data_IF_547870939041
#
_entry.id   IF_547870939041
#
_cell.length_a   1.000
_cell.length_b   1.000
_cell.length_c   1.000
_cell.angle_alpha   90.00
_cell.angle_beta   90.00
_cell.angle_gamma   90.00
#
_symmetry.space_group_name_H-M   'P 1'
#
loop_
_entity.id
_entity.type
_entity.pdbx_description
1 polymer ?
#
# COMPACT_ATOMS: atom_id res chain seq x y z
N UNK A 1 28.84 17.07 -13.59
CA UNK A 1 29.83 16.19 -14.47
C UNK A 1 28.70 15.87 -15.70
N UNK A 2 29.65 16.12 -17.05
CA UNK A 2 28.47 16.18 -18.36
C UNK A 2 28.71 14.99 -18.63
N UNK A 3 27.91 14.21 -19.76
CA UNK A 3 27.84 12.49 -20.33
C UNK A 3 29.01 12.50 -20.70
N UNK A 4 29.59 13.56 -21.46
CA UNK A 4 30.99 12.84 -22.10
C UNK A 4 32.23 12.96 -20.95
N UNK A 5 32.03 13.26 -20.01
CA UNK A 5 33.30 13.73 -19.17
C UNK A 5 32.97 12.25 -18.23
N UNK A 6 31.80 11.46 -17.93
CA UNK A 6 31.36 10.46 -17.50
C UNK A 6 32.19 9.12 -18.26
N UNK A 7 32.04 9.17 -19.87
CA UNK A 7 32.36 8.49 -20.51
C UNK A 7 33.76 8.31 -20.61
N UNK A 8 34.84 9.50 -20.62
CA UNK A 8 35.96 9.82 -20.69
C UNK A 8 36.33 8.91 -19.11
N UNK A 9 35.83 9.53 -18.09
CA UNK A 9 36.03 8.82 -16.84
C UNK A 9 35.84 7.01 -16.98
N UNK A 10 35.24 6.64 -17.69
CA UNK A 10 34.65 4.97 -17.21
C UNK A 10 36.18 4.56 -18.12
N UNK A 11 36.40 4.98 -19.32
CA UNK A 11 37.53 4.46 -20.48
C UNK A 11 38.62 5.01 -19.51
N UNK A 12 38.83 5.59 -18.58
CA UNK A 12 40.51 5.66 -18.33
C UNK A 12 40.73 4.84 -17.39
N UNK A 13 39.26 4.08 -16.61
CA UNK A 13 38.97 2.94 -15.38
C UNK A 13 39.25 1.88 -16.21
N UNK A 14 38.70 1.28 -17.45
CA UNK A 14 38.97 -0.16 -18.33
C UNK A 14 40.47 0.49 -18.64
N UNK A 15 40.93 1.23 -19.49
CA UNK A 15 42.46 0.72 -19.71
C UNK A 15 43.00 0.43 -18.93
N UNK A 16 43.23 0.16 -17.29
CA UNK A 16 43.97 -0.47 -16.23
C UNK A 16 43.57 -1.58 -15.97
N UNK A 17 44.69 -2.85 -15.57
CA UNK A 17 44.08 -4.10 -15.26
C UNK A 17 43.39 -3.74 -13.92
N UNK A 18 44.25 -3.12 -13.21
CA UNK A 18 43.55 -2.60 -11.90
C UNK A 18 42.39 -1.74 -10.96
N UNK A 19 42.17 -0.41 -12.51
CA UNK A 19 40.75 -0.41 -12.56
C UNK A 19 39.93 -1.15 -13.27
N UNK A 20 40.07 -2.05 -13.89
CA UNK A 20 39.07 -3.35 -14.35
C UNK A 20 38.79 -4.15 -13.16
N UNK A 21 39.63 -4.46 -12.46
CA UNK A 21 39.52 -5.29 -10.97
C UNK A 21 38.87 -4.18 -10.42
N UNK A 22 39.37 -3.27 -9.52
CA UNK A 22 38.79 -2.33 -8.50
C UNK A 22 36.85 -2.17 -9.07
N UNK A 23 37.10 -2.25 -10.23
CA UNK A 23 35.70 -1.99 -10.82
C UNK A 23 34.57 -2.53 -10.64
N UNK A 24 35.11 -3.69 -11.11
CA UNK A 24 34.41 -5.45 -11.06
C UNK A 24 34.16 -5.56 -9.49
N UNK A 25 34.76 -4.99 -8.76
CA UNK A 25 34.91 -5.77 -7.23
C UNK A 25 33.78 -4.72 -6.52
N UNK A 26 33.83 -3.37 -7.01
CA UNK A 26 33.08 -2.54 -6.50
C UNK A 26 31.32 -2.53 -7.07
N UNK A 27 31.53 -3.18 -8.04
CA UNK A 27 30.22 -3.26 -8.24
C UNK A 27 29.30 -4.88 -7.91
N UNK A 28 30.55 -5.87 -7.94
CA UNK A 28 29.78 -6.80 -7.25
C UNK A 28 29.67 -6.88 -5.70
N UNK A 29 30.36 -6.26 -5.13
CA UNK A 29 29.81 -5.65 -3.55
C UNK A 29 28.64 -5.00 -3.44
N UNK A 30 28.07 -4.51 -4.50
CA UNK A 30 27.15 -3.75 -4.99
C UNK A 30 25.97 -4.51 -4.94
N UNK A 31 26.05 -5.70 -6.27
CA UNK A 31 24.93 -6.73 -5.95
C UNK A 31 23.72 -6.95 -5.34
N UNK A 32 24.40 -7.29 -4.07
CA UNK A 32 23.71 -7.48 -2.81
C UNK A 32 23.99 -6.51 -2.05
N UNK A 33 22.76 -6.06 -1.05
CA UNK A 33 22.56 -5.64 0.33
C UNK A 33 23.69 -6.76 1.38
N UNK A 34 24.18 -5.97 2.36
CA UNK A 34 25.14 -6.86 3.14
C UNK A 34 24.15 -7.55 3.87
N UNK A 35 22.93 -7.67 4.28
CA UNK A 35 21.85 -9.17 4.82
C UNK A 35 21.93 -10.00 3.52
N UNK A 36 21.81 -9.67 2.48
CA UNK A 36 21.53 -10.26 1.36
C UNK A 36 23.05 -10.96 0.84
N UNK A 37 23.78 -10.73 0.93
CA UNK A 37 24.99 -11.32 0.88
C UNK A 37 25.33 -12.30 1.71
N UNK A 38 24.92 -12.26 3.41
CA UNK A 38 25.53 -13.12 4.43
C UNK A 38 24.03 -13.93 4.42
N UNK A 39 22.96 -13.75 3.63
CA UNK A 39 21.76 -15.02 3.41
C UNK A 39 22.30 -16.08 2.13
N UNK A 40 22.75 -15.55 1.18
CA UNK A 40 23.31 -16.03 -0.05
C UNK A 40 24.18 -17.14 0.38
N UNK A 41 25.54 -16.72 1.13
CA UNK A 41 26.90 -17.25 1.76
C UNK A 41 25.96 -18.92 2.33
N UNK A 42 25.01 -18.32 3.55
CA UNK A 42 24.78 -19.38 4.42
C UNK A 42 23.99 -20.19 4.00
N UNK A 43 23.12 -20.11 2.59
CA UNK A 43 22.20 -20.73 1.64
C UNK A 43 23.61 -21.65 0.63
N UNK A 44 24.48 -21.21 0.60
CA UNK A 44 25.48 -21.83 -0.50
C UNK A 44 26.06 -22.83 -0.10
N UNK A 45 26.25 -22.72 1.35
CA UNK A 45 27.13 -23.47 2.16
C UNK A 45 26.03 -24.77 2.69
N UNK A 46 24.92 -24.17 2.36
CA UNK A 46 24.03 -25.42 3.01
C UNK A 46 23.96 -26.45 1.74
N UNK A 47 24.05 -25.67 0.64
CA UNK A 47 23.55 -26.26 -0.57
C UNK A 47 24.98 -27.62 -0.81
N UNK A 48 26.21 -26.93 -0.39
CA UNK A 48 27.40 -27.65 -0.77
C UNK A 48 27.11 -28.33 0.25
N UNK A 49 26.94 -28.43 1.44
CA UNK A 49 27.34 -29.60 2.77
C UNK A 49 25.87 -30.62 2.13
N UNK A 50 25.06 -30.52 1.85
CA UNK A 50 23.77 -31.27 1.26
C UNK A 50 24.32 -32.48 -0.08
N UNK A 51 25.22 -31.57 -0.78
CA UNK A 51 25.65 -32.34 -2.37
C UNK A 51 26.38 -32.94 -1.84
N UNK A 52 27.85 -32.42 -0.84
CA UNK A 52 28.89 -33.42 -0.22
C UNK A 52 28.19 -34.91 0.63
N UNK A 53 27.22 -34.36 1.07
CA UNK A 53 26.32 -35.71 1.75
C UNK A 53 25.82 -36.48 0.99
N UNK A 54 25.11 -36.22 -0.05
CA UNK A 54 24.57 -37.00 -1.34
C UNK A 54 25.86 -37.62 -2.11
N UNK A 55 27.41 -37.56 -1.83
CA UNK A 55 28.28 -38.48 -2.44
C UNK A 55 27.91 -37.26 -4.02
N UNK A 56 27.67 -36.13 -4.21
CA UNK A 56 27.74 -35.30 -5.09
C UNK A 56 28.79 -33.92 -5.33
N UNK A 57 29.27 -34.19 -6.53
CA UNK A 57 30.35 -32.48 -6.49
C UNK A 57 29.12 -30.75 -6.21
N UNK A 58 29.23 -30.11 -5.58
CA UNK A 58 28.10 -29.03 -5.42
C UNK A 58 28.82 -28.63 -6.81
N UNK A 59 29.77 -28.43 -7.37
CA UNK A 59 30.27 -27.53 -8.78
C UNK A 59 29.94 -28.76 -10.03
N UNK A 60 29.69 -27.87 -11.04
CA UNK A 60 28.81 -26.97 -11.51
C UNK A 60 27.05 -27.26 -10.61
N UNK A 61 26.74 -25.94 -10.90
CA UNK A 61 24.93 -26.10 -9.79
C UNK A 61 24.23 -26.63 -11.11
N UNK A 62 23.33 -27.85 -11.15
CA UNK A 62 23.06 -28.53 -11.91
C UNK A 62 21.21 -28.62 -11.38
N UNK A 63 20.34 -28.37 -12.19
CA UNK A 63 18.76 -28.43 -11.85
C UNK A 63 18.72 -29.78 -11.08
N UNK A 64 19.22 -30.78 -11.53
CA UNK A 64 18.89 -32.35 -10.68
C UNK A 64 19.52 -32.44 -9.48
N UNK A 65 20.65 -31.62 -9.38
CA UNK A 65 21.04 -30.75 -7.76
C UNK A 65 20.09 -30.11 -6.93
N UNK A 66 19.66 -28.89 -7.66
CA UNK A 66 18.52 -28.43 -7.10
C UNK A 66 17.23 -29.13 -6.46
N UNK A 67 16.76 -30.07 -7.55
CA UNK A 67 15.73 -31.29 -7.58
C UNK A 67 15.72 -32.02 -6.18
N UNK A 68 17.36 -32.07 -5.95
CA UNK A 68 17.01 -33.76 -5.00
C UNK A 68 17.53 -32.70 -3.58
N UNK A 69 18.28 -31.56 -3.44
CA UNK A 69 18.47 -30.77 -2.43
C UNK A 69 16.17 -30.13 -1.91
N UNK A 70 15.99 -29.84 -2.96
CA UNK A 70 14.60 -29.30 -3.00
C UNK A 70 13.30 -30.72 -2.34
N UNK A 71 13.68 -31.74 -2.91
CA UNK A 71 12.98 -33.26 -2.27
C UNK A 71 13.24 -33.29 -1.02
N UNK A 72 14.41 -33.41 -0.74
CA UNK A 72 15.33 -33.52 0.44
C UNK A 72 14.69 -32.61 1.67
N UNK A 73 14.68 -31.61 1.34
CA UNK A 73 14.54 -30.76 2.45
C UNK A 73 12.40 -30.91 2.54
N UNK A 74 11.95 -31.00 1.53
CA UNK A 74 10.68 -31.47 1.76
C UNK A 74 10.57 -32.36 2.25
N UNK A 75 10.95 -33.34 2.39
CA UNK A 75 11.00 -35.11 3.10
C UNK A 75 11.23 -34.06 4.83
N UNK A 76 11.52 -33.32 4.99
CA UNK A 76 12.23 -32.98 6.09
C UNK A 76 11.01 -31.57 6.86
N UNK A 77 9.83 -31.50 5.95
CA UNK A 77 9.05 -30.39 6.27
C UNK A 77 9.41 -29.06 6.36
N UNK A 78 10.63 -29.12 5.86
CA UNK A 78 11.11 -27.46 5.44
C UNK A 78 10.77 -26.99 4.24
N UNK A 79 9.88 -25.27 4.37
CA UNK A 79 9.68 -24.99 3.41
C UNK A 79 11.12 -24.52 2.25
N UNK A 80 11.30 -25.00 1.51
CA UNK A 80 12.49 -24.55 0.52
C UNK A 80 11.89 -23.26 0.05
N UNK A 81 12.81 -22.49 0.59
CA UNK A 81 12.13 -20.67 0.89
C UNK A 81 13.24 -20.41 -0.69
N UNK A 82 12.26 -18.94 -1.03
CA UNK A 82 12.17 -18.52 -2.12
C UNK A 82 13.32 -18.32 -3.03
N UNK A 83 14.65 -18.49 -2.55
CA UNK A 83 16.40 -17.90 -2.79
C UNK A 83 16.85 -18.85 -3.92
N UNK A 84 16.46 -20.58 -3.77
CA UNK A 84 17.74 -21.06 -4.80
C UNK A 84 17.75 -20.96 -6.40
N UNK A 85 16.61 -19.78 -6.89
CA UNK A 85 16.35 -19.10 -7.86
C UNK A 85 17.27 -18.46 -8.34
N UNK A 86 18.27 -17.84 -7.42
CA UNK A 86 19.45 -16.74 -8.09
C UNK A 86 20.64 -17.50 -8.03
N UNK A 87 21.11 -19.30 -7.92
CA UNK A 87 22.26 -19.90 -7.93
C UNK A 87 22.49 -20.22 -9.63
N UNK A 88 21.60 -20.15 -10.52
CA UNK A 88 21.37 -20.27 -12.16
C UNK A 88 21.36 -19.87 -13.07
N UNK A 89 22.13 -19.90 -14.58
CA UNK A 89 21.52 -19.14 -14.97
C UNK A 89 20.13 -19.89 -15.50
N UNK A 90 19.77 -21.00 -15.04
CA UNK A 90 18.39 -21.99 -15.21
C UNK A 90 17.03 -21.42 -15.32
N UNK A 91 16.35 -22.26 -16.76
CA UNK A 91 15.23 -21.57 -16.85
C UNK A 91 14.05 -21.52 -15.80
N UNK A 92 13.71 -20.19 -15.41
CA UNK A 92 12.73 -19.50 -14.39
C UNK A 92 11.70 -20.58 -14.15
N UNK A 93 10.84 -20.78 -15.18
CA UNK A 93 9.87 -21.84 -15.44
C UNK A 93 9.94 -22.97 -14.84
N UNK A 94 11.12 -23.41 -14.42
CA UNK A 94 11.22 -25.25 -13.72
C UNK A 94 11.37 -24.54 -12.41
N UNK A 95 11.90 -23.68 -12.41
CA UNK A 95 12.26 -23.21 -10.67
C UNK A 95 10.86 -22.81 -9.88
N UNK A 96 10.08 -22.16 -10.86
CA UNK A 96 8.44 -21.89 -10.46
C UNK A 96 7.97 -23.06 -10.22
N UNK A 97 7.86 -24.75 -10.62
CA UNK A 97 7.36 -25.64 -10.74
C UNK A 97 7.71 -26.45 -9.42
N UNK A 98 9.28 -26.43 -9.43
CA UNK A 98 9.80 -26.89 -7.82
C UNK A 98 9.28 -26.38 -6.38
N UNK A 99 9.36 -24.78 -6.71
CA UNK A 99 8.63 -23.86 -5.76
C UNK A 99 7.23 -24.41 -4.99
N UNK A 100 6.71 -24.42 -6.14
CA UNK A 100 4.94 -24.87 -5.79
C UNK A 100 5.04 -26.30 -5.91
N UNK A 101 5.88 -27.34 -5.91
CA UNK A 101 5.95 -28.69 -5.69
C UNK A 101 6.34 -28.66 -4.29
N UNK A 102 7.37 -27.95 -3.35
CA UNK A 102 7.39 -27.69 -2.19
C UNK A 102 7.05 -27.10 -0.87
N UNK A 103 5.97 -26.23 -1.57
CA UNK A 103 5.12 -25.28 -0.98
C UNK A 103 3.81 -26.21 -0.84
N UNK A 104 3.46 -27.07 -2.24
CA UNK A 104 2.28 -27.52 -1.92
C UNK A 104 1.90 -28.81 -0.78
N UNK A 105 0.92 -28.30 -0.25
CA UNK A 105 0.73 -29.26 1.20
C UNK A 105 1.57 -28.67 2.39
N UNK A 106 2.03 -27.99 2.31
CA UNK A 106 2.74 -27.19 3.27
C UNK A 106 1.66 -26.13 3.95
N UNK A 107 1.44 -25.93 5.53
CA UNK A 107 0.85 -24.92 5.61
C UNK A 107 1.36 -23.81 5.48
N UNK A 108 0.94 -22.32 5.19
CA UNK A 108 1.21 -21.32 4.77
C UNK A 108 2.04 -21.19 6.39
N UNK A 109 3.41 -20.22 6.03
CA UNK A 109 4.38 -19.84 6.76
C UNK A 109 3.41 -18.98 7.88
N UNK A 110 3.35 -19.36 9.22
CA UNK A 110 2.99 -18.75 10.13
C UNK A 110 3.87 -16.88 10.12
N UNK A 111 3.13 -16.51 9.30
CA UNK A 111 3.74 -15.00 9.17
C UNK A 111 4.11 -14.35 10.48
N UNK A 112 4.88 -13.36 10.61
CA UNK A 112 4.65 -12.88 11.96
C UNK A 112 3.51 -12.37 12.75
N UNK A 113 2.92 -12.76 13.62
CA UNK A 113 1.56 -12.36 14.64
C UNK A 113 1.50 -10.70 14.37
N UNK A 114 0.26 -10.14 13.56
CA UNK A 114 -0.19 -8.61 14.06
C UNK A 114 -0.14 -7.80 15.02
N UNK A 115 1.30 -6.54 15.54
CA UNK A 115 1.04 -6.56 16.59
C UNK A 115 -0.43 -5.04 16.49
N UNK A 116 -1.70 -5.58 17.07
CA UNK A 116 -2.78 -5.03 17.13
C UNK A 116 -2.44 -3.64 17.59
N UNK A 117 -4.38 -3.02 17.20
CA UNK A 117 -3.56 -1.56 18.39
C UNK A 117 -3.87 -1.88 19.65
N UNK A 118 -4.65 -2.67 19.93
CA UNK A 118 -5.05 -3.34 21.05
C UNK A 118 -3.76 -3.55 22.22
N UNK A 119 -3.11 -4.20 21.28
CA UNK A 119 -1.95 -5.43 21.68
C UNK A 119 -1.18 -3.65 22.20
N UNK A 120 -0.61 -3.05 21.21
CA UNK A 120 -0.13 -1.78 21.60
C UNK A 120 -0.30 -1.35 23.00
N UNK A 121 -1.46 -0.46 22.20
CA UNK A 121 -2.44 -0.02 23.82
C UNK A 121 -2.25 -0.46 24.89
N UNK A 122 -2.16 -1.79 25.70
CA UNK A 122 -1.95 -2.69 26.20
C UNK A 122 -0.36 -2.73 27.08
N UNK A 123 0.52 -2.58 25.80
CA UNK A 123 1.96 -2.90 26.42
C UNK A 123 2.66 -1.30 26.49
N UNK A 124 1.85 -0.46 25.24
CA UNK A 124 2.47 0.97 26.11
C UNK A 124 1.76 1.43 27.01
N UNK A 125 0.59 1.36 27.78
CA UNK A 125 -0.15 1.63 29.09
C UNK A 125 1.11 1.02 29.88
N UNK A 126 1.26 -0.15 29.95
CA UNK A 126 2.41 -1.31 31.09
C UNK A 126 3.50 0.29 31.35
N UNK A 127 4.40 -0.01 29.80
CA UNK A 127 5.60 0.80 29.96
C UNK A 127 5.78 2.12 30.55
N UNK A 128 4.21 2.51 30.35
CA UNK A 128 4.47 4.08 30.76
C UNK A 128 4.43 4.14 32.40
N UNK A 129 4.08 3.40 33.17
CA UNK A 129 4.28 3.26 34.53
C UNK A 129 5.54 3.09 34.84
N UNK A 130 6.49 2.93 33.87
CA UNK A 130 7.53 2.47 34.75
C UNK A 130 8.37 3.44 34.36
N UNK A 131 10.35 3.23 34.05
CA UNK A 131 11.04 4.05 34.20
C UNK A 131 11.35 5.05 32.62
N UNK A 132 11.64 6.67 33.06
CA UNK A 132 11.99 6.77 31.52
C UNK A 132 11.98 6.37 30.19
N UNK A 133 13.27 5.24 30.42
CA UNK A 133 13.50 4.51 29.43
C UNK A 133 12.26 3.46 28.62
N UNK A 134 11.48 3.11 29.86
CA UNK A 134 10.28 2.34 28.99
C UNK A 134 9.54 3.07 28.64
N UNK A 135 9.28 4.35 28.97
CA UNK A 135 8.45 5.54 28.20
C UNK A 135 9.09 5.40 26.79
N UNK A 136 10.40 6.02 26.57
CA UNK A 136 10.98 6.30 25.46
C UNK A 136 11.00 4.51 24.64
N UNK A 137 10.89 3.56 25.28
CA UNK A 137 11.06 2.59 24.13
C UNK A 137 9.17 2.14 23.48
N UNK A 138 8.35 2.58 24.55
CA UNK A 138 7.02 2.68 24.21
C UNK A 138 6.87 3.70 23.48
N UNK A 139 6.88 5.20 22.81
CA UNK A 139 7.29 5.65 22.34
C UNK A 139 7.56 4.84 20.75
N UNK A 140 8.82 4.61 20.76
CA UNK A 140 9.36 4.00 19.86
C UNK A 140 8.60 2.89 19.37
N UNK A 141 7.59 1.88 19.84
CA UNK A 141 6.67 1.00 19.24
C UNK A 141 5.73 1.44 18.56
N UNK A 142 5.04 2.59 19.51
CA UNK A 142 4.09 3.46 18.78
C UNK A 142 4.76 4.26 17.29
N UNK A 143 5.54 4.62 17.25
CA UNK A 143 6.11 5.22 16.00
C UNK A 143 6.25 4.13 14.87
N UNK A 144 6.85 3.09 15.31
CA UNK A 144 7.07 1.72 14.35
C UNK A 144 5.88 0.99 13.75
N UNK A 145 4.49 1.03 14.36
CA UNK A 145 3.50 0.71 14.15
C UNK A 145 2.87 1.87 13.23
N UNK A 146 2.61 2.85 13.52
CA UNK A 146 1.59 3.59 12.76
C UNK A 146 2.66 4.13 11.92
N UNK A 147 4.00 4.39 11.67
CA UNK A 147 4.81 4.43 10.41
C UNK A 147 4.87 3.37 9.35
N UNK A 148 4.35 2.31 9.51
CA UNK A 148 4.74 0.97 9.29
C UNK A 148 5.93 0.44 9.19
N UNK A 149 6.90 0.81 10.19
CA UNK A 149 8.37 0.70 9.64
C UNK A 149 9.21 -0.52 9.31
N UNK A 150 9.81 -0.94 9.03
CA UNK A 150 10.57 -2.88 8.72
C UNK A 150 12.17 -2.45 10.13
N UNK A 151 11.75 -3.73 10.71
CA UNK A 151 12.89 -4.22 11.94
C UNK A 151 14.17 -3.12 11.46
N UNK A 152 14.45 -2.84 9.88
CA UNK A 152 15.93 -2.20 9.65
C UNK A 152 15.86 -0.93 9.91
N UNK A 153 14.82 -0.45 8.87
CA UNK A 153 14.33 1.30 9.19
C UNK A 153 14.24 1.32 10.79
N UNK A 154 13.20 1.01 11.70
CA UNK A 154 13.46 1.04 13.15
C UNK A 154 14.95 1.33 13.91
N UNK A 155 15.99 0.13 13.28
CA UNK A 155 17.08 0.38 13.99
C UNK A 155 18.48 1.66 13.52
N UNK A 156 17.80 1.94 12.21
CA UNK A 156 18.85 3.47 11.29
C UNK A 156 17.94 4.82 11.62
N UNK A 157 17.25 4.65 12.13
CA UNK A 157 16.28 5.87 11.83
C UNK A 157 16.79 6.83 12.65
N UNK A 158 17.90 8.06 12.21
CA UNK A 158 17.97 9.13 12.72
C UNK A 158 17.30 10.69 12.81
N UNK A 159 17.71 10.95 14.03
CA UNK A 159 17.13 12.10 14.53
C UNK A 159 16.66 13.59 13.41
N UNK A 160 17.84 13.28 12.59
CA UNK A 160 17.41 14.66 11.31
C UNK A 160 16.38 13.79 10.30
N UNK A 161 16.04 13.09 10.37
CA UNK A 161 15.16 11.84 9.15
C UNK A 161 13.77 12.23 10.36
N UNK A 162 13.38 12.55 11.32
CA UNK A 162 12.05 13.22 11.79
C UNK A 162 11.77 14.17 12.01
N UNK A 163 10.74 15.02 11.70
CA UNK A 163 9.99 16.07 12.40
C UNK A 163 8.36 16.32 12.74
N UNK A 164 8.05 16.97 13.54
CA UNK A 164 6.77 17.34 14.43
C UNK A 164 6.96 18.68 13.82
N UNK A 165 5.56 19.02 12.95
CA UNK A 165 5.32 20.48 12.72
C UNK A 165 3.58 20.40 12.91
N UNK A 166 3.85 21.39 14.31
CA UNK A 166 2.57 21.25 14.88
C UNK A 166 1.60 19.67 15.16
N UNK A 167 0.41 19.53 14.58
CA UNK A 167 0.22 18.05 14.71
C UNK A 167 0.22 16.96 13.38
N UNK A 168 1.62 17.57 13.14
CA UNK A 168 1.94 16.30 12.05
C UNK A 168 3.33 15.71 12.19
N UNK A 169 3.21 14.62 12.91
CA UNK A 169 4.81 13.76 12.53
C UNK A 169 4.87 13.30 11.45
N UNK A 170 6.28 13.49 10.84
CA UNK A 170 6.81 13.39 9.32
C UNK A 170 8.44 12.25 9.91
N UNK A 171 8.30 11.33 8.98
CA UNK A 171 9.53 10.43 9.09
C UNK A 171 9.87 10.43 7.51
N UNK A 172 11.31 10.67 7.60
CA UNK A 172 11.82 10.56 5.73
C UNK A 172 12.44 9.39 6.05
N UNK A 173 12.16 8.55 5.32
CA UNK A 173 13.18 7.22 4.99
C UNK A 173 14.48 7.56 4.13
N UNK A 174 15.44 7.38 4.48
CA UNK A 174 16.87 7.39 3.07
C UNK A 174 16.75 5.48 3.02
N UNK A 175 17.26 5.93 0.95
CA UNK A 175 17.46 4.28 0.62
C UNK A 175 17.48 3.10 1.66
N UNK A 176 15.89 2.91 0.91
CA UNK A 176 15.60 1.61 1.57
C UNK A 176 15.67 0.51 0.59
N UNK A 177 15.54 -1.27 1.25
CA UNK A 177 15.82 -2.45 0.91
C UNK A 177 14.83 -2.46 -0.73
N UNK A 178 14.20 -1.92 -0.77
CA UNK A 178 13.25 -1.78 -1.86
C UNK A 178 13.09 -0.36 -2.91
N UNK A 179 14.33 0.75 -2.15
CA UNK A 179 14.22 1.86 -3.10
C UNK A 179 15.61 1.59 -4.38
N UNK A 180 15.45 1.01 -5.49
CA UNK A 180 16.38 0.44 -5.96
C UNK A 180 16.76 2.33 -6.86
N UNK A 181 16.22 3.10 -6.69
CA UNK A 181 16.65 4.29 -7.24
C UNK A 181 16.88 5.61 -6.39
N UNK A 182 17.27 4.74 -5.18
CA UNK A 182 17.27 5.52 -4.16
C UNK A 182 16.98 7.47 -3.38
N UNK A 183 15.33 7.28 -4.16
CA UNK A 183 14.34 8.36 -4.05
C UNK A 183 14.11 8.81 -2.25
N UNK A 184 14.07 7.52 -1.83
CA UNK A 184 13.75 7.51 -0.29
C UNK A 184 12.23 7.99 -0.10
N UNK A 185 11.65 8.14 0.68
CA UNK A 185 10.46 8.04 0.78
C UNK A 185 9.73 9.14 2.28
N UNK A 186 9.12 9.87 2.30
CA UNK A 186 8.04 10.10 3.52
C UNK A 186 6.88 10.08 3.81
N UNK A 187 6.89 9.65 5.42
CA UNK A 187 5.49 9.05 5.63
C UNK A 187 5.10 10.19 6.59
N UNK A 188 3.53 10.98 6.68
CA UNK A 188 3.34 11.74 7.93
C UNK A 188 2.22 10.96 8.74
N UNK A 189 2.22 11.36 9.61
CA UNK A 189 0.92 11.07 10.63
C UNK A 189 0.43 12.02 10.99
N UNK A 190 -0.77 12.54 11.11
CA UNK A 190 -1.53 13.05 12.36
C UNK A 190 -2.19 13.22 13.80
N UNK A 191 -2.36 14.10 14.57
CA UNK A 191 -2.37 13.82 15.83
C UNK A 191 -4.33 13.42 15.96
N UNK A 192 -4.46 12.72 16.55
CA UNK A 192 -5.91 12.80 16.57
C UNK A 192 -6.48 12.98 17.96
N UNK A 193 -5.66 13.53 18.81
CA UNK A 193 -5.76 13.47 19.99
C UNK A 193 -6.88 14.76 20.15
N UNK A 194 -7.89 14.78 21.31
CA UNK A 194 -8.44 15.80 21.73
C UNK A 194 -8.24 16.41 22.70
N UNK A 195 -8.74 16.07 23.97
CA UNK A 195 -8.52 16.83 25.42
C UNK A 195 -7.44 15.80 25.68
N UNK A 196 -7.58 14.35 26.00
CA UNK A 196 -6.13 13.73 26.31
C UNK A 196 -5.47 12.96 25.58
N UNK A 197 -4.09 13.18 25.88
CA UNK A 197 -3.04 12.53 25.07
C UNK A 197 -3.30 11.05 25.08
N UNK A 198 -3.44 10.50 23.90
CA UNK A 198 -3.49 8.55 24.16
C UNK A 198 -2.55 8.74 24.18
N UNK A 199 -2.02 7.40 24.81
CA UNK A 199 -0.93 6.18 24.95
C UNK A 199 -0.39 5.99 23.63
N UNK A 200 -0.77 6.04 22.34
CA UNK A 200 -0.37 5.12 21.52
C UNK A 200 -0.40 6.58 19.95
N UNK A 201 -0.68 8.18 20.45
CA UNK A 201 -0.85 9.13 19.54
C UNK A 201 0.44 8.91 18.93
N UNK A 202 0.83 9.10 17.71
CA UNK A 202 2.60 8.70 16.85
C UNK A 202 3.33 10.37 16.83
N UNK A 203 2.16 11.48 17.23
CA UNK A 203 2.88 12.76 17.03
C UNK A 203 3.67 13.08 18.67
N UNK A 204 2.46 12.49 19.41
CA UNK A 204 2.96 12.56 20.93
C UNK A 204 4.05 11.70 21.35
N UNK A 205 4.08 10.62 20.72
CA UNK A 205 5.13 9.47 21.10
C UNK A 205 6.40 10.01 20.09
N UNK A 206 6.11 11.14 19.51
CA UNK A 206 7.41 11.31 18.05
C UNK A 206 8.37 12.83 18.95
N UNK A 207 7.37 13.62 19.86
CA UNK A 207 7.74 14.57 20.55
C UNK A 207 8.49 13.97 21.94
N UNK A 208 7.96 13.11 22.55
CA UNK A 208 8.84 12.49 23.94
C UNK A 208 9.81 12.04 23.18
N UNK A 209 9.66 11.12 22.73
CA UNK A 209 11.03 11.10 21.95
C UNK A 209 12.28 11.17 21.77
N UNK A 210 11.99 12.47 21.00
CA UNK A 210 12.93 13.59 20.42
C UNK A 210 13.32 14.52 21.88
N UNK A 211 12.59 14.73 22.64
CA UNK A 211 12.59 15.26 24.30
C UNK A 211 13.57 14.43 25.14
N UNK A 212 13.13 13.36 25.29
CA UNK A 212 14.16 11.79 25.58
C UNK A 212 15.30 12.23 25.06
N UNK A 213 15.49 12.39 24.05
CA UNK A 213 16.94 12.24 22.80
C UNK A 213 17.50 13.23 23.45
N UNK A 214 16.90 14.62 23.03
CA UNK A 214 17.73 16.24 23.62
C UNK A 214 17.87 16.43 24.82
N UNK A 215 17.26 15.60 25.95
CA UNK A 215 18.19 15.39 26.78
C UNK A 215 19.16 14.79 27.49
N UNK A 216 19.63 13.57 26.15
CA UNK A 216 20.47 12.79 26.18
C UNK A 216 21.45 13.85 25.47
N UNK A 217 21.42 14.89 24.83
CA UNK A 217 22.43 15.58 24.07
C UNK A 217 22.95 15.17 22.70
N UNK A 218 22.09 14.50 22.26
CA UNK A 218 22.06 13.82 20.99
C UNK A 218 21.62 14.51 19.55
N UNK A 219 22.55 14.73 18.52
CA UNK A 219 22.24 15.63 17.26
C UNK A 219 21.38 15.02 16.24
N UNK A 220 21.77 16.40 15.22
CA UNK A 220 20.79 15.02 13.75
C UNK A 220 20.94 13.93 13.30
N UNK A 221 22.37 13.59 13.38
CA UNK A 221 23.12 12.98 12.81
C UNK A 221 23.11 11.31 14.19
N UNK A 222 22.38 11.30 15.16
CA UNK A 222 22.47 10.13 15.73
C UNK A 222 21.05 9.53 15.66
N UNK A 223 21.47 8.02 16.05
CA UNK A 223 20.09 7.74 15.88
C UNK A 223 18.73 7.98 17.05
N UNK A 224 17.61 7.71 16.64
CA UNK A 224 16.47 8.33 17.15
C UNK A 224 15.72 7.11 18.47
N UNK A 225 16.16 5.67 17.69
CA UNK A 225 15.81 4.55 18.56
C UNK A 225 17.21 4.12 18.71
N UNK A 226 17.25 4.06 20.34
CA UNK A 226 18.52 3.92 20.58
C UNK A 226 18.37 2.51 22.44
N UNK A 227 19.12 1.76 22.74
CA UNK A 227 18.69 0.84 23.94
C UNK A 227 18.91 1.65 24.93
N UNK A 228 18.53 0.93 25.99
CA UNK A 228 18.95 1.59 27.82
C UNK A 228 20.09 2.27 27.80
N UNK A 229 21.24 1.93 27.26
CA UNK A 229 22.65 2.36 27.20
C UNK A 229 23.26 3.10 26.71
N UNK A 230 22.05 4.04 25.33
CA UNK A 230 21.82 4.72 24.20
C UNK A 230 22.64 4.26 23.03
N UNK A 231 23.07 2.81 22.99
CA UNK A 231 23.57 2.54 21.66
C UNK A 231 22.67 2.00 21.09
N UNK A 232 23.54 1.56 19.80
CA UNK A 232 22.75 1.11 18.33
C UNK A 232 21.56 -0.14 19.33
N UNK A 233 20.49 -0.54 18.87
CA UNK A 233 20.11 -1.66 18.88
C UNK A 233 20.44 -2.54 17.65
N UNK A 234 20.98 -3.85 17.97
CA UNK A 234 20.86 -5.04 16.61
C UNK A 234 19.42 -5.42 16.87
N UNK A 235 19.22 -5.64 15.11
CA UNK A 235 17.65 -6.14 15.48
C UNK A 235 17.17 -7.90 15.84
N UNK A 236 18.34 -8.35 16.33
CA UNK A 236 18.23 -9.33 17.36
C UNK A 236 17.80 -9.41 18.55
N UNK A 237 18.25 -8.10 19.31
CA UNK A 237 17.99 -8.06 20.43
C UNK A 237 17.12 -7.11 20.74
N UNK A 238 16.86 -6.46 19.89
CA UNK A 238 15.36 -5.59 19.77
C UNK A 238 14.32 -6.30 19.53
N UNK A 239 14.24 -7.59 19.08
CA UNK A 239 13.28 -8.46 19.02
C UNK A 239 13.00 -9.54 20.18
N UNK A 240 14.16 -9.43 20.54
CA UNK A 240 13.90 -10.21 22.07
C UNK A 240 13.53 -9.25 23.16
N UNK A 241 14.24 -7.87 23.40
CA UNK A 241 13.37 -7.15 23.90
C UNK A 241 11.28 -6.92 23.72
N UNK A 242 11.42 -6.67 22.31
CA UNK A 242 10.19 -6.71 22.53
C UNK A 242 9.14 -8.01 22.77
N UNK A 243 9.91 -8.85 22.61
CA UNK A 243 8.93 -10.64 23.44
C UNK A 243 9.02 -10.24 25.27
N UNK A 244 10.46 -9.88 25.01
CA UNK A 244 10.01 -9.94 26.89
C UNK A 244 9.28 -8.24 27.00
N UNK A 245 8.86 -7.58 26.76
CA UNK A 245 7.82 -6.56 27.16
C UNK A 245 6.73 -6.50 26.78
N UNK A 246 6.37 -7.44 25.66
CA UNK A 246 5.33 -8.48 25.53
C UNK A 246 4.59 -9.26 26.58
N UNK A 247 5.70 -10.36 26.97
CA UNK A 247 5.23 -10.84 27.95
C UNK A 247 5.21 -10.35 29.43
N UNK A 248 5.73 -9.01 29.90
CA UNK A 248 5.47 -8.48 30.90
C UNK A 248 4.42 -7.93 30.51
N UNK A 249 4.05 -7.36 29.57
CA UNK A 249 2.55 -6.69 29.48
C UNK A 249 1.06 -7.88 30.09
N UNK A 250 1.86 -8.77 29.89
CA UNK A 250 0.52 -10.20 30.04
C UNK A 250 0.17 -10.68 28.42
N UNK A 251 1.21 -10.10 27.54
CA UNK A 251 0.35 -11.13 25.98
C UNK A 251 1.11 -11.89 25.90
N UNK A 252 -0.17 -12.69 25.89
CA UNK A 252 0.63 -14.46 25.66
C UNK A 252 1.12 -14.65 24.27
N UNK A 253 2.10 -15.87 23.88
CA UNK A 253 2.27 -16.23 22.62
C UNK A 253 3.61 -15.30 22.11
N UNK A 254 4.37 -14.62 23.04
CA UNK A 254 4.80 -13.47 22.64
C UNK A 254 5.99 -13.82 21.82
N UNK A 255 6.32 -15.12 21.75
CA UNK A 255 7.33 -15.76 20.70
C UNK A 255 6.69 -15.31 19.15
N UNK A 256 5.63 -15.03 18.79
CA UNK A 256 4.71 -15.22 17.16
C UNK A 256 5.40 -13.90 16.87
N UNK A 257 5.53 -12.60 17.39
CA UNK A 257 6.18 -11.70 16.90
C UNK A 257 7.08 -11.60 16.80
N UNK A 258 7.22 -10.40 15.88
CA UNK A 258 9.00 -9.75 15.14
C UNK A 258 8.61 -8.39 15.40
N UNK A 259 10.07 -8.09 14.78
CA UNK A 259 9.60 -6.31 14.55
C UNK A 259 8.95 -6.42 12.80
N UNK A 260 8.65 -7.40 12.18
CA UNK A 260 7.63 -7.32 11.15
C UNK A 260 6.23 -7.03 11.32
N UNK A 261 5.89 -7.62 12.80
CA UNK A 261 4.77 -7.14 13.59
C UNK A 261 4.20 -5.91 13.63
N UNK A 262 5.28 -4.71 13.92
CA UNK A 262 4.62 -3.47 13.69
C UNK A 262 4.10 -3.15 12.45
N UNK A 263 4.85 -3.57 11.61
CA UNK A 263 4.14 -3.49 10.06
C UNK A 263 3.01 -4.16 9.93
N UNK A 264 3.01 -5.29 10.21
CA UNK A 264 1.55 -5.92 9.98
C UNK A 264 0.80 -4.94 10.75
N UNK A 265 1.19 -4.99 11.85
CA UNK A 265 0.04 -4.86 12.88
C UNK A 265 -0.89 -3.31 12.21
N UNK A 266 0.24 -1.93 12.02
CA UNK A 266 0.10 -1.32 11.23
C UNK A 266 -1.12 -1.01 10.00
N UNK A 267 -0.47 -1.93 9.05
CA UNK A 267 -1.41 -2.31 7.96
C UNK A 267 -2.56 -2.78 7.98
N UNK A 268 -2.69 -3.57 8.98
CA UNK A 268 -4.15 -4.07 9.61
C UNK A 268 -5.11 -2.91 10.25
N UNK A 269 -4.54 -2.30 11.10
CA UNK A 269 -5.18 -1.13 11.64
C UNK A 269 -5.65 0.51 10.56
N UNK A 270 -4.50 0.74 9.77
CA UNK A 270 -5.20 1.00 8.99
C UNK A 270 -6.47 0.73 7.91
N UNK A 271 -6.67 -0.71 7.97
CA UNK A 271 -7.24 -1.31 6.85
C UNK A 271 -8.77 -1.03 7.88
N UNK A 272 -8.80 -1.53 9.12
CA UNK A 272 -9.79 -1.50 10.06
C UNK A 272 -10.78 0.03 10.01
N UNK A 273 -9.76 0.95 10.12
CA UNK A 273 -9.91 2.08 9.72
C UNK A 273 -10.82 2.95 8.67
N UNK A 274 -10.61 1.77 7.67
CA UNK A 274 -11.42 2.30 6.57
C UNK A 274 -10.38 2.53 5.50
N UNK A 275 -9.11 2.58 5.64
CA UNK A 275 -8.23 3.02 4.95
C UNK A 275 -7.96 2.02 3.70
N UNK A 276 -8.48 2.26 2.50
CA UNK A 276 -8.27 1.82 0.81
C UNK A 276 -6.29 1.07 0.70
N UNK A 277 -7.22 -0.56 0.41
CA UNK A 277 -5.68 -1.24 0.32
C UNK A 277 -4.65 -0.30 -0.49
N UNK A 278 -5.04 0.18 -1.34
CA UNK A 278 -4.38 0.82 -2.42
C UNK A 278 -3.29 2.00 -1.60
N UNK A 279 -4.18 2.98 -1.31
CA UNK A 279 -3.11 3.70 0.16
C UNK A 279 -2.57 3.90 0.99
N UNK A 280 -3.06 2.06 1.70
CA UNK A 280 -1.60 1.46 2.68
C UNK A 280 -1.16 0.66 1.62
N UNK A 281 -1.08 -0.22 0.74
CA UNK A 281 0.22 -0.26 -0.30
C UNK A 281 1.19 0.96 -0.42
N UNK A 282 0.21 1.83 -0.73
CA UNK A 282 1.20 3.37 -1.12
C UNK A 282 2.16 3.29 -0.07
N UNK A 283 1.17 4.01 1.56
CA UNK A 283 2.27 4.31 2.16
C UNK A 283 3.01 3.24 2.92
N UNK A 284 2.38 1.68 3.45
CA UNK A 284 3.71 0.94 3.52
C UNK A 284 5.03 0.38 2.19
N UNK A 285 4.41 0.78 1.48
CA UNK A 285 5.38 0.51 0.51
C UNK A 285 5.42 -0.98 -0.38
N UNK A 286 4.18 -1.72 0.37
CA UNK A 286 3.97 -2.62 -0.85
C UNK A 286 4.37 -2.82 -1.93
N UNK A 287 5.14 -3.89 -2.60
CA UNK A 287 5.36 -4.41 -4.16
C UNK A 287 4.07 -5.52 -4.12
N UNK A 288 4.15 -6.24 -3.65
CA UNK A 288 3.11 -7.45 -3.30
C UNK A 288 1.76 -7.87 -2.97
N UNK A 289 0.98 -8.45 -3.41
CA UNK A 289 -0.41 -9.00 -2.51
C UNK A 289 -0.55 -9.36 -1.64
N UNK A 290 1.04 -9.20 -0.65
CA UNK A 290 0.88 -9.49 0.26
C UNK A 290 -0.04 -8.77 0.71
N UNK A 291 -0.50 -7.72 0.75
CA UNK A 291 -1.65 -6.90 1.69
C UNK A 291 -3.03 -7.48 1.51
N UNK A 292 -3.46 -8.28 0.17
CA UNK A 292 -4.51 -9.06 0.18
C UNK A 292 -4.81 -10.02 1.43
N UNK A 293 -3.67 -10.77 2.05
CA UNK A 293 -4.02 -11.32 2.77
C UNK A 293 -4.36 -11.05 4.40
N UNK A 294 -3.24 -9.96 4.59
CA UNK A 294 -3.86 -9.31 5.87
C UNK A 294 -4.66 -8.28 5.46
N UNK A 295 -5.56 -7.88 4.39
CA UNK A 295 -6.88 -7.48 4.22
C UNK A 295 -7.69 -8.77 4.72
N UNK A 296 -7.91 -9.54 3.95
CA UNK A 296 -8.45 -10.67 4.58
C UNK A 296 -8.29 -11.18 5.62
N UNK A 297 -7.41 -11.34 6.45
CA UNK A 297 -7.37 -11.94 8.13
C UNK A 297 -7.84 -10.58 8.58
N UNK A 298 -7.98 -9.19 8.19
CA UNK A 298 -8.73 -8.48 8.77
C UNK A 298 -9.96 -8.01 8.84
N UNK A 299 -10.33 -8.37 7.50
CA UNK A 299 -12.06 -8.46 7.46
C UNK A 299 -12.63 -9.77 8.01
N UNK A 300 -11.75 -10.78 8.39
CA UNK A 300 -11.94 -12.18 8.90
C UNK A 300 -12.34 -12.01 10.34
N UNK A 301 -11.34 -11.10 11.24
CA UNK A 301 -11.57 -10.97 12.73
C UNK A 301 -12.59 -9.54 13.15
N UNK A 302 -12.94 -9.05 11.64
CA UNK A 302 -14.01 -8.32 11.59
C UNK A 302 -15.46 -8.64 11.13
N UNK A 303 -15.51 -10.04 11.49
CA UNK A 303 -16.75 -10.45 10.60
C UNK A 303 -18.00 -10.27 11.61
N UNK A 304 -17.85 -10.26 12.46
CA UNK A 304 -19.45 -9.60 13.11
C UNK A 304 -19.74 -8.37 12.68
N UNK A 305 -18.85 -7.29 12.73
CA UNK A 305 -18.98 -6.31 11.92
C UNK A 305 -19.28 -6.32 10.30
N UNK A 306 -18.63 -6.87 9.85
CA UNK A 306 -19.28 -6.97 7.96
C UNK A 306 -20.56 -7.11 7.73
N UNK A 307 -21.57 -7.86 8.76
CA UNK A 307 -23.38 -8.04 8.67
C UNK A 307 -23.51 -6.60 9.18
N UNK A 308 -22.94 -5.73 10.35
CA UNK A 308 -23.42 -4.43 10.82
C UNK A 308 -22.92 -3.74 9.85
N UNK A 309 -21.89 -3.37 9.19
CA UNK A 309 -21.89 -2.85 8.20
C UNK A 309 -22.50 -2.28 7.07
N UNK A 310 -22.75 -3.45 6.48
CA UNK A 310 -24.10 -3.68 5.23
C UNK A 310 -25.35 -3.32 6.24
N UNK A 311 -25.26 -3.99 6.99
CA UNK A 311 -26.86 -3.19 7.64
C UNK A 311 -27.04 -1.95 7.88
N UNK A 312 -26.12 -1.21 8.52
CA UNK A 312 -25.63 0.81 8.36
C UNK A 312 -25.71 0.98 6.87
N UNK A 313 -25.02 0.32 6.66
CA UNK A 313 -24.90 0.96 4.83
C UNK A 313 -26.37 0.77 4.28
N UNK A 314 -26.91 0.36 4.52
CA UNK A 314 -28.33 -0.03 4.39
C UNK A 314 -29.25 0.98 5.28
N UNK A 315 -29.31 1.04 6.07
CA UNK A 315 -29.76 2.44 7.36
C UNK A 315 -29.76 3.57 6.87
N UNK A 316 -28.53 3.81 6.21
CA UNK A 316 -27.64 5.30 6.06
C UNK A 316 -28.54 5.67 4.75
N UNK A 317 -28.50 4.02 4.12
CA UNK A 317 -29.20 4.79 2.22
C UNK A 317 -30.82 4.89 2.44
N UNK A 318 -31.62 4.21 3.67
CA UNK A 318 -32.46 4.62 3.75
C UNK A 318 -33.33 5.84 4.57
N UNK A 319 -32.18 6.57 5.26
CA UNK A 319 -32.15 7.58 5.56
C UNK A 319 -31.95 8.58 4.86
N UNK A 320 -30.85 8.66 3.98
CA UNK A 320 -30.53 9.44 2.47
C UNK A 320 -31.85 9.12 1.55
N UNK A 321 -32.73 8.16 1.77
CA UNK A 321 -33.80 7.90 0.77
C UNK A 321 -34.85 8.62 1.06
N UNK A 322 -35.24 9.03 2.73
CA UNK A 322 -36.13 9.29 3.59
C UNK A 322 -36.09 10.78 3.40
N UNK A 323 -35.16 11.63 3.50
CA UNK A 323 -34.60 13.00 3.41
C UNK A 323 -34.84 13.44 2.19
N UNK A 324 -34.04 12.59 0.95
CA UNK A 324 -34.91 13.15 -0.13
C UNK A 324 -35.97 13.15 -0.46
N UNK A 325 -36.76 12.07 -0.46
CA UNK A 325 -37.85 12.19 -0.55
C UNK A 325 -38.98 12.94 0.36
N UNK A 326 -38.47 13.49 1.60
CA UNK A 326 -38.82 14.28 2.43
C UNK A 326 -39.06 15.89 1.43
N UNK A 327 -37.62 16.16 0.96
CA UNK A 327 -36.82 17.48 0.00
C UNK A 327 -37.69 17.57 -1.17
N UNK A 328 -38.03 16.30 -1.41
CA UNK A 328 -39.37 16.42 -2.74
C UNK A 328 -40.16 16.82 -2.35
N UNK A 329 -41.16 15.99 -1.69
CA UNK A 329 -42.54 16.55 -1.04
C UNK A 329 -42.98 17.97 -0.34
N UNK A 330 -41.69 18.98 -0.09
CA UNK A 330 -41.60 19.88 0.23
C UNK A 330 -41.17 21.25 -0.25
N UNK A 331 -40.80 20.96 -1.77
CA UNK A 331 -40.61 21.26 -3.13
C UNK A 331 -41.95 21.33 -3.92
N UNK A 332 -43.15 20.65 -3.87
CA UNK A 332 -44.49 20.56 -4.58
C UNK A 332 -43.91 19.90 -5.80
N UNK A 333 -43.07 19.49 -6.29
CA UNK A 333 -42.98 18.64 -7.86
C UNK A 333 -43.92 17.49 -7.86
N UNK A 334 -44.91 17.74 -8.10
CA UNK A 334 -45.87 16.23 -8.41
C UNK A 334 -45.21 15.00 -9.04
N UNK A 335 -44.48 14.00 -8.16
CA UNK A 335 -44.10 12.99 -9.11
C UNK A 335 -44.90 12.46 -9.91
N UNK A 336 -44.13 12.18 -11.36
CA UNK A 336 -44.14 11.72 -12.14
C UNK A 336 -42.96 10.92 -13.18
N UNK A 337 -41.52 10.90 -12.27
CA UNK A 337 -40.37 9.63 -12.63
C UNK A 337 -39.87 9.52 -11.46
N UNK A 338 -40.14 7.82 -11.74
CA UNK A 338 -39.22 6.71 -10.13
C UNK A 338 -37.84 7.01 -10.87
N UNK A 339 -36.77 7.16 -10.57
CA UNK A 339 -35.71 6.75 -9.85
C UNK A 339 -34.63 6.23 -11.07
N UNK A 340 -33.42 7.06 -11.39
CA UNK A 340 -32.39 6.92 -12.07
C UNK A 340 -31.09 7.07 -11.13
N UNK A 341 -30.66 5.92 -10.16
CA UNK A 341 -29.14 5.38 -9.82
C UNK A 341 -29.26 4.73 -11.37
N UNK A 342 -28.44 5.13 -12.45
CA UNK A 342 -28.38 3.92 -13.63
C UNK A 342 -27.94 2.43 -13.20
N UNK A 343 -29.16 1.39 -12.55
CA UNK A 343 -28.49 0.25 -12.72
C UNK A 343 -27.86 -0.12 -14.40
N UNK A 344 -26.93 -0.80 -14.46
CA UNK A 344 -26.67 -1.12 -16.08
C UNK A 344 -27.73 -1.56 -16.76
N UNK A 345 -28.89 -2.28 -16.81
CA UNK A 345 -29.71 -2.43 -17.31
C UNK A 345 -30.42 -0.88 -17.82
N UNK A 346 -30.70 -0.07 -17.11
CA UNK A 346 -31.04 1.44 -17.74
C UNK A 346 -30.34 2.36 -18.99
N UNK A 347 -29.52 1.87 -19.13
CA UNK A 347 -28.47 2.34 -20.39
C UNK A 347 -28.93 2.13 -21.22
N UNK A 348 -29.02 0.71 -21.43
CA UNK A 348 -29.83 0.14 -22.65
C UNK A 348 -31.31 0.41 -23.22
N UNK A 349 -31.85 1.05 -22.14
CA UNK A 349 -33.45 1.33 -22.39
C UNK A 349 -33.09 3.14 -22.78
N UNK A 350 -32.24 3.61 -22.20
CA UNK A 350 -32.15 5.50 -22.81
C UNK A 350 -31.47 5.52 -24.18
N UNK A 351 -30.49 4.33 -24.61
CA UNK A 351 -29.92 4.62 -25.57
C UNK A 351 -30.94 3.87 -26.93
N UNK A 352 -31.80 2.89 -26.37
CA UNK A 352 -32.85 2.54 -27.14
C UNK A 352 -33.76 3.93 -27.59
N UNK A 353 -34.22 4.69 -26.62
CA UNK A 353 -35.03 6.10 -26.70
C UNK A 353 -34.71 6.84 -27.56
N UNK A 354 -33.11 7.41 -27.31
CA UNK A 354 -32.75 8.09 -28.00
C UNK A 354 -32.46 8.02 -29.94
N UNK A 355 -32.24 6.21 -29.85
CA UNK A 355 -32.17 6.05 -31.42
C UNK A 355 -33.15 5.68 -32.17
N UNK A 356 -34.56 5.83 -31.29
CA UNK A 356 -35.87 5.59 -31.50
C UNK A 356 -36.40 7.42 -31.72
N UNK A 357 -36.50 8.27 -31.18
CA UNK A 357 -36.39 9.90 -31.24
C UNK A 357 -35.59 10.69 -32.77
N UNK A 358 -34.23 9.63 -32.66
CA UNK A 358 -33.20 10.06 -33.87
C UNK A 358 -34.10 9.41 -35.23
N UNK A 359 -34.42 8.06 -35.15
CA UNK A 359 -35.08 7.77 -36.32
C UNK A 359 -36.62 8.24 -36.57
N UNK A 360 -37.21 9.20 -35.93
CA UNK A 360 -38.53 9.51 -36.15
C UNK A 360 -38.35 10.99 -36.52
N UNK A 361 -37.01 11.55 -35.54
CA UNK A 361 -36.46 12.98 -36.83
C UNK A 361 -36.16 12.65 -37.97
N UNK A 362 -35.90 11.96 -38.67
CA UNK A 362 -34.70 11.76 -39.92
C UNK A 362 -36.14 11.44 -40.32
N UNK A 363 -37.03 10.40 -40.41
CA UNK A 363 -38.40 10.30 -40.74
C UNK A 363 -39.32 10.92 -41.34
N UNK A 364 -39.30 12.06 -40.26
CA UNK A 364 -40.41 13.47 -40.70
C UNK A 364 -39.21 14.70 -41.79
N UNK A 365 -38.41 14.82 -41.31
CA UNK A 365 -37.50 15.29 -42.52
C UNK A 365 -37.13 14.97 -43.88
N UNK A 366 -36.97 13.75 -44.06
CA UNK A 366 -37.16 12.72 -45.87
C UNK A 366 -38.71 13.05 -46.22
N UNK A 367 -39.64 12.97 -44.86
CA UNK A 367 -41.29 13.33 -45.80
C UNK A 367 -41.70 14.66 -45.80
N UNK A 368 -40.59 16.08 -45.96
CA UNK A 368 -41.12 16.94 -45.83
C UNK A 368 -40.01 17.59 -47.30
N UNK A 369 -38.97 16.38 -47.91
CA UNK A 369 -37.97 16.62 -48.76
C UNK A 369 -36.88 17.19 -48.55
N UNK A 370 -36.61 17.51 -46.76
CA UNK A 370 -35.30 18.16 -46.81
C UNK A 370 -34.30 17.44 -46.50
N UNK A 371 -33.05 17.66 -46.62
CA UNK A 371 -32.13 17.33 -46.67
C UNK A 371 -31.52 15.84 -44.99
N UNK A 372 -30.83 14.83 -45.05
CA UNK A 372 -30.43 14.39 -44.19
C UNK A 372 -29.75 15.00 -43.20
N UNK A 373 -30.12 14.39 -41.59
CA UNK A 373 -29.82 15.52 -40.55
C UNK A 373 -28.12 14.86 -40.58
N UNK A 374 -27.25 16.25 -41.36
CA UNK A 374 -25.93 15.44 -41.08
C UNK A 374 -25.12 15.99 -39.56
N UNK A 375 -26.02 16.42 -39.05
CA UNK A 375 -24.76 16.55 -37.16
C UNK A 375 -26.37 16.95 -36.47
N UNK A 376 -26.19 16.15 -35.53
CA UNK A 376 -27.20 16.14 -34.36
C UNK A 376 -26.38 16.23 -33.33
N UNK A 377 -27.46 17.45 -32.22
CA UNK A 377 -26.69 17.68 -31.25
C UNK A 377 -27.15 17.10 -29.95
N UNK A 378 -26.74 16.28 -28.86
CA UNK A 378 -26.79 15.40 -27.85
C UNK A 378 -26.41 16.28 -26.65
N UNK A 379 -27.10 16.87 -25.86
CA UNK A 379 -26.71 17.21 -24.37
C UNK A 379 -26.55 16.41 -23.41
N UNK A 380 -25.32 16.02 -23.02
CA UNK A 380 -25.12 14.70 -22.25
C UNK A 380 -25.18 15.42 -20.79
N UNK A 381 -25.66 14.76 -19.65
CA UNK A 381 -25.67 15.06 -18.13
C UNK A 381 -24.29 14.38 -17.54
N UNK A 382 -23.18 14.79 -16.89
CA UNK A 382 -22.30 13.62 -16.18
C UNK A 382 -23.21 12.83 -15.55
N UNK A 383 -22.48 11.58 -15.70
CA UNK A 383 -22.67 10.66 -14.66
C UNK A 383 -22.26 11.09 -13.40
N UNK A 384 -20.96 11.17 -13.27
CA UNK A 384 -20.54 11.58 -11.47
C UNK A 384 -20.09 12.88 -11.72
N UNK A 385 -19.62 13.60 -10.29
CA UNK A 385 -18.66 14.54 -10.19
C UNK A 385 -18.15 14.41 -9.12
N UNK A 386 -16.58 14.42 -9.50
CA UNK A 386 -16.01 14.17 -8.35
C UNK A 386 -14.55 15.02 -8.13
N UNK A 387 -14.64 15.74 -6.93
CA UNK A 387 -13.95 16.70 -6.52
C UNK A 387 -12.75 16.14 -5.72
N UNK A 388 -11.12 16.21 -6.10
CA UNK A 388 -10.32 15.79 -5.67
C UNK A 388 -9.14 16.93 -5.86
N UNK A 389 -8.63 18.05 -5.02
CA UNK A 389 -8.16 18.80 -4.58
C UNK A 389 -7.67 19.95 -5.78
N UNK A 390 -8.54 20.55 -5.59
CA UNK A 390 -9.28 22.14 -6.65
C UNK A 390 -9.63 21.42 -8.18
N UNK A 391 -9.45 19.94 -8.54
CA UNK A 391 -9.92 19.66 -9.45
C UNK A 391 -11.12 19.12 -9.60
N UNK A 392 -12.13 19.69 -10.28
CA UNK A 392 -13.34 18.84 -10.55
C UNK A 392 -13.27 17.71 -11.95
N UNK A 393 -13.74 16.41 -11.93
CA UNK A 393 -13.81 15.44 -12.79
C UNK A 393 -15.24 14.97 -12.95
N UNK A 394 -15.59 15.15 -14.05
CA UNK A 394 -17.07 14.92 -14.62
C UNK A 394 -16.30 13.72 -15.27
N UNK A 395 -17.55 12.62 -14.97
CA UNK A 395 -17.76 11.63 -15.76
C UNK A 395 -18.50 11.33 -16.89
N UNK A 396 -18.97 11.08 -17.88
CA UNK A 396 -19.86 10.92 -19.00
C UNK A 396 -19.58 9.53 -19.72
N UNK A 397 -21.04 8.92 -19.65
CA UNK A 397 -20.98 7.56 -20.29
C UNK A 397 -20.39 7.27 -21.51
N UNK A 398 -19.10 6.86 -21.59
CA UNK A 398 -18.21 6.40 -22.27
C UNK A 398 -19.29 5.07 -23.30
N UNK A 399 -19.75 5.79 -24.67
CA UNK A 399 -20.04 4.63 -25.81
C UNK A 399 -19.10 3.26 -25.82
N UNK A 400 -19.60 2.10 -25.08
CA UNK A 400 -18.94 0.81 -25.33
C UNK A 400 -19.24 0.13 -26.73
N UNK A 401 -17.49 -0.12 -27.18
CA UNK A 401 -17.52 -0.71 -28.52
C UNK A 401 -18.76 -1.48 -29.43
N UNK A 402 -19.36 -1.79 -29.23
CA UNK A 402 -20.25 -2.86 -30.10
C UNK A 402 -21.46 -1.45 -30.83
N UNK A 403 -21.52 -0.68 -29.93
CA UNK A 403 -22.81 0.48 -29.98
C UNK A 403 -22.67 1.78 -31.00
N UNK A 404 -20.94 1.99 -30.92
CA UNK A 404 -20.31 2.85 -31.86
C UNK A 404 -20.03 2.53 -33.05
N UNK A 405 -19.90 0.98 -33.31
CA UNK A 405 -19.45 0.28 -34.91
C UNK A 405 -21.41 0.43 -35.14
N UNK A 406 -22.33 0.44 -35.13
CA UNK A 406 -23.57 0.72 -35.57
C UNK A 406 -24.01 2.31 -35.91
N UNK A 407 -23.35 3.03 -35.38
CA UNK A 407 -23.74 4.55 -35.87
C UNK A 407 -22.81 4.73 -36.50
N UNK A 408 -21.27 4.59 -36.52
CA UNK A 408 -20.32 5.01 -37.83
C UNK A 408 -20.63 4.64 -38.78
N UNK A 409 -21.60 3.34 -39.05
CA UNK A 409 -21.85 2.76 -40.29
C UNK A 409 -22.87 3.66 -41.09
N UNK A 410 -23.72 4.36 -40.14
CA UNK A 410 -24.90 5.13 -40.72
C UNK A 410 -23.84 6.56 -41.01
N UNK A 411 -22.82 7.20 -40.69
CA UNK A 411 -22.17 8.53 -41.57
C UNK A 411 -22.54 9.47 -40.36
N UNK A 412 -22.70 9.33 -39.67
CA UNK A 412 -23.09 10.50 -38.39
C UNK A 412 -21.49 10.63 -37.45
N UNK A 413 -20.98 12.14 -37.63
CA UNK A 413 -20.19 12.42 -36.89
C UNK A 413 -20.40 12.78 -35.62
N UNK A 414 -19.73 13.05 -34.58
CA UNK A 414 -19.99 13.29 -32.97
C UNK A 414 -19.18 15.00 -32.84
N UNK A 415 -19.34 15.44 -31.83
CA UNK A 415 -18.42 16.90 -31.34
C UNK A 415 -18.85 16.90 -30.09
N UNK A 416 -18.89 16.42 -29.05
CA UNK A 416 -18.66 16.55 -27.28
C UNK A 416 -18.38 17.79 -27.65
N UNK A 417 -19.31 19.11 -27.26
CA UNK A 417 -18.96 20.13 -26.64
C UNK A 417 -19.16 20.76 -25.24
N UNK A 418 -18.48 20.51 -24.41
CA UNK A 418 -18.43 21.17 -23.02
C UNK A 418 -19.10 22.11 -22.79
N UNK A 419 -19.84 22.93 -22.46
CA UNK A 419 -20.62 24.43 -22.03
C UNK A 419 -20.19 24.17 -20.65
N UNK A 420 -19.27 24.98 -20.21
CA UNK A 420 -18.63 25.69 -18.97
C UNK A 420 -20.03 26.29 -18.53
N UNK A 421 -20.66 25.50 -17.81
CA UNK A 421 -22.05 26.11 -17.04
C UNK A 421 -21.35 26.93 -15.73
N UNK A 422 -21.27 27.97 -15.81
CA UNK A 422 -20.14 28.97 -14.43
C UNK A 422 -21.33 28.99 -12.99
N UNK A 423 -22.31 29.30 -13.67
CA UNK A 423 -23.72 29.10 -12.94
C UNK A 423 -24.40 28.52 -11.97
N UNK A 424 -24.09 26.83 -12.46
CA UNK A 424 -24.18 25.92 -11.72
C UNK A 424 -23.29 25.52 -10.78
N UNK A 425 -21.91 25.47 -10.84
CA UNK A 425 -20.83 25.07 -10.00
C UNK A 425 -20.81 26.41 -9.47
N UNK A 426 -21.34 27.82 -9.24
CA UNK A 426 -21.51 28.51 -8.54
C UNK A 426 -22.51 28.21 -6.93
N UNK A 427 -23.60 28.22 -7.63
CA UNK A 427 -24.88 27.16 -6.56
C UNK A 427 -24.23 26.04 -5.21
N UNK A 428 -23.53 25.29 -6.31
CA UNK A 428 -23.38 24.04 -5.54
C UNK A 428 -21.97 24.20 -4.91
N UNK A 429 -21.38 25.36 -5.11
CA UNK A 429 -20.27 25.75 -4.20
C UNK A 429 -21.08 26.59 -2.74
N UNK A 430 -22.11 27.15 -2.73
CA UNK A 430 -22.76 27.68 -2.33
C UNK A 430 -23.36 26.56 -1.03
N UNK A 431 -24.30 25.76 -1.34
CA UNK A 431 -24.51 24.95 -1.01
C UNK A 431 -23.62 23.64 0.22
N UNK A 432 -22.22 23.53 -0.35
CA UNK A 432 -21.62 22.86 0.35
C UNK A 432 -20.69 23.80 1.53
N UNK A 433 -20.44 25.30 0.95
CA UNK A 433 -20.35 25.92 2.18
C UNK A 433 -21.12 26.02 3.65
N UNK A 434 -22.07 26.11 3.48
CA UNK A 434 -23.19 26.04 4.28
C UNK A 434 -23.39 24.97 5.12
N UNK A 435 -23.12 24.03 4.42
CA UNK A 435 -23.17 22.40 5.48
C UNK A 435 -22.11 22.27 5.83
N UNK A 436 -20.69 22.56 6.32
CA UNK A 436 -19.78 22.85 6.52
C UNK A 436 -19.41 23.62 8.37
N UNK A 437 -20.72 23.52 9.06
CA UNK A 437 -20.02 24.48 10.41
C UNK A 437 -20.56 23.22 11.30
#
# INVERSE_FOLDING_TARGET
MSYREKQRKADMIIATASGRETAVDELRSKFYGASTAKSMKARLNTFERMMIRAGEDPYPIEMKKIELMAAALRKADESGDDTWVEFTAVEKSNLRRIKRACVRGISPDEGAEPLTLETLRKQTVYMRKGKIREEARSAAYTIAWWFMMRGGELVELRIGQVAVNGAVATVKFEVTKNDQKGQGCQRSQQCACKEEIEGYCPVHAMMQLLEYRAGQGAEKNDLLFVNNDGQRWDQGSLRETLKADLRNSGIQEAEQYSLHSFRVGGTQGHIEAGVSTESTKAFGRWRSNVIDRYARESYMADSESYTQRINSRREINKEDRKENTKAVRASGEVDDRDGWLLHPRSYSAWASEVAQELGQAQRGKMSKGEDAIENFEIKLKPLAIVCCNEHWLLSYPVMGTTNEMSLLKAGFSFKIISERNTAWLSSARKNFQTKAY
#
